data_IF_098278600912
#
_entry.id   IF_098278600912
#
_cell.length_a   1.000
_cell.length_b   1.000
_cell.length_c   1.000
_cell.angle_alpha   90.00
_cell.angle_beta   90.00
_cell.angle_gamma   90.00
#
_symmetry.space_group_name_H-M   'P 1'
#
loop_
_entity.id
_entity.type
_entity.pdbx_description
1 polymer ?
#
# COMPACT_ATOMS: atom_id res chain seq x y z
N UNK A 1 7.00 27.11 31.81
CA UNK A 1 7.81 25.75 31.49
C UNK A 1 7.15 24.80 30.37
N UNK A 2 6.03 24.38 31.52
CA UNK A 2 4.87 22.94 30.96
C UNK A 2 4.75 23.19 29.66
N UNK A 3 3.81 24.44 28.94
CA UNK A 3 3.93 24.35 27.52
C UNK A 3 4.14 24.31 26.46
N UNK A 4 5.84 24.56 26.86
CA UNK A 4 6.94 23.85 26.01
C UNK A 4 7.50 22.48 25.52
N UNK A 5 6.78 21.70 26.72
CA UNK A 5 7.60 20.29 26.71
C UNK A 5 6.29 19.70 25.93
N UNK A 6 5.07 20.10 25.41
CA UNK A 6 3.47 19.56 25.41
C UNK A 6 3.99 19.85 24.01
N UNK A 7 4.28 21.04 23.48
CA UNK A 7 4.44 21.02 21.81
C UNK A 7 5.49 19.92 21.22
N UNK A 8 6.56 19.39 21.68
CA UNK A 8 7.95 18.68 21.69
C UNK A 8 7.15 17.55 21.37
N UNK A 9 6.26 16.74 22.79
CA UNK A 9 5.76 15.65 22.76
C UNK A 9 4.54 15.42 21.35
N UNK A 10 4.13 16.48 21.40
CA UNK A 10 2.69 16.47 20.04
C UNK A 10 3.28 16.09 18.89
N UNK A 11 4.91 16.88 18.95
CA UNK A 11 5.71 16.44 17.50
C UNK A 11 6.02 15.12 17.56
N UNK A 12 6.47 14.30 19.07
CA UNK A 12 7.30 13.34 19.19
C UNK A 12 5.63 12.22 18.49
N UNK A 13 4.94 12.40 19.24
CA UNK A 13 3.40 11.81 18.93
C UNK A 13 2.95 11.36 17.55
N UNK A 14 3.67 12.67 16.91
CA UNK A 14 2.97 12.80 15.39
C UNK A 14 3.79 12.11 14.83
N UNK A 15 5.45 11.66 15.16
CA UNK A 15 6.52 10.69 14.48
C UNK A 15 6.64 9.28 15.22
N UNK A 16 5.65 9.57 15.96
CA UNK A 16 5.66 7.87 16.40
C UNK A 16 4.53 7.38 15.73
N UNK A 17 3.46 7.94 15.93
CA UNK A 17 2.15 7.72 14.66
C UNK A 17 2.64 7.62 13.50
N UNK A 18 3.30 7.92 12.99
CA UNK A 18 4.29 7.75 11.59
C UNK A 18 5.18 7.07 11.64
N UNK A 19 5.62 6.67 12.07
CA UNK A 19 6.64 5.38 12.10
C UNK A 19 5.61 4.17 12.26
N UNK A 20 4.67 3.70 12.66
CA UNK A 20 3.59 2.68 13.21
C UNK A 20 3.04 2.56 11.32
N UNK A 21 2.68 3.96 11.02
CA UNK A 21 2.29 4.04 9.71
C UNK A 21 3.40 3.78 8.20
N UNK A 22 4.56 3.95 8.23
CA UNK A 22 5.54 3.86 7.77
C UNK A 22 5.52 2.28 7.36
N UNK A 23 5.29 1.19 7.94
CA UNK A 23 5.28 -0.04 8.06
C UNK A 23 5.12 -0.90 6.55
N UNK A 24 3.78 0.58 5.92
CA UNK A 24 3.94 0.47 4.40
C UNK A 24 3.84 1.58 4.00
N UNK A 25 4.84 0.91 2.78
CA UNK A 25 5.65 2.44 2.10
C UNK A 25 4.37 3.25 1.43
N UNK A 26 3.95 3.00 0.96
CA UNK A 26 2.41 3.29 0.43
C UNK A 26 1.60 4.42 1.70
N UNK A 27 1.51 3.70 2.36
CA UNK A 27 0.67 4.60 3.63
C UNK A 27 1.47 5.88 3.79
N UNK A 28 2.61 5.84 4.04
CA UNK A 28 3.84 7.11 4.15
C UNK A 28 3.92 7.78 2.86
N UNK A 29 3.62 7.53 1.68
CA UNK A 29 3.41 8.65 0.48
C UNK A 29 1.93 8.90 0.19
N UNK A 30 1.39 8.60 0.56
CA UNK A 30 -0.07 8.88 0.79
C UNK A 30 -0.61 10.36 1.93
N UNK A 31 -0.20 9.65 3.05
CA UNK A 31 0.20 10.70 4.30
C UNK A 31 1.10 11.32 4.33
N UNK A 32 1.95 11.35 4.04
CA UNK A 32 3.18 12.66 3.19
C UNK A 32 2.44 13.94 2.29
N UNK A 33 1.53 13.42 1.20
CA UNK A 33 0.92 14.27 0.29
C UNK A 33 -0.50 15.03 1.05
N UNK A 34 -0.90 14.54 2.01
CA UNK A 34 -2.54 14.66 2.73
C UNK A 34 -1.98 15.54 3.90
N UNK A 35 -1.03 15.07 4.91
CA UNK A 35 -0.38 16.29 5.62
C UNK A 35 0.29 17.20 5.64
N UNK A 36 0.20 17.97 4.80
CA UNK A 36 0.61 19.47 5.01
C UNK A 36 0.33 20.16 5.70
N UNK A 37 1.47 20.52 7.21
CA UNK A 37 1.32 21.27 8.53
C UNK A 37 0.18 22.20 8.46
N UNK A 38 -0.21 23.12 7.44
CA UNK A 38 -0.61 24.06 7.37
C UNK A 38 -2.16 23.66 7.13
N UNK A 39 -2.95 22.58 6.56
CA UNK A 39 -4.08 22.18 6.64
C UNK A 39 -4.79 21.21 8.25
N UNK A 40 -3.55 20.94 8.73
CA UNK A 40 -4.08 20.46 9.98
C UNK A 40 -4.72 21.43 11.14
N UNK A 41 -4.69 22.57 11.03
CA UNK A 41 -5.06 23.78 11.28
C UNK A 41 -6.48 24.11 11.17
N UNK A 42 -6.96 23.47 10.27
CA UNK A 42 -8.45 24.20 9.80
C UNK A 42 -9.58 23.36 9.69
N UNK A 43 -9.49 22.17 9.93
CA UNK A 43 -10.35 20.97 10.29
C UNK A 43 -10.26 20.31 11.59
N UNK A 44 -11.22 20.87 12.46
CA UNK A 44 -11.86 20.75 14.33
C UNK A 44 -11.00 19.80 14.56
N UNK A 45 -9.97 20.17 15.03
CA UNK A 45 -9.62 19.58 16.47
C UNK A 45 -9.90 18.29 16.92
N UNK A 46 -9.83 17.21 16.38
CA UNK A 46 -10.29 16.07 17.28
C UNK A 46 -9.24 16.79 18.80
N UNK A 47 -10.64 16.73 19.91
CA UNK A 47 -9.85 17.22 21.14
C UNK A 47 -8.42 16.18 21.66
N UNK A 48 -7.71 16.73 21.50
CA UNK A 48 -6.93 15.95 22.09
C UNK A 48 -7.20 15.49 23.86
N UNK A 49 -7.73 14.61 24.27
CA UNK A 49 -8.25 13.98 25.55
C UNK A 49 -6.99 13.98 26.21
N UNK A 50 -6.73 14.89 27.42
CA UNK A 50 -5.53 14.37 28.06
C UNK A 50 -5.71 12.74 28.88
N UNK A 51 -4.95 11.78 28.54
CA UNK A 51 -5.13 10.98 29.24
C UNK A 51 -5.33 10.53 30.51
N UNK A 52 -6.58 9.91 31.00
CA UNK A 52 -7.06 10.56 32.33
C UNK A 52 -6.73 9.50 32.95
N UNK A 53 -5.95 8.43 32.60
CA UNK A 53 -5.54 6.99 33.20
C UNK A 53 -3.73 6.75 33.26
N UNK A 54 -3.14 7.67 34.03
CA UNK A 54 -1.79 7.49 33.98
C UNK A 54 -1.14 6.37 35.07
N UNK A 55 -0.46 5.31 34.75
CA UNK A 55 0.25 4.42 35.40
C UNK A 55 -0.77 2.96 35.69
N UNK A 56 -1.71 2.78 34.34
CA UNK A 56 -2.07 1.60 34.85
C UNK A 56 -0.86 0.09 34.59
N UNK A 57 -1.38 -1.27 36.04
CA UNK A 57 -0.44 -1.90 35.65
C UNK A 57 -0.84 -2.80 34.69
N UNK A 58 -2.08 -3.36 33.86
CA UNK A 58 -2.42 -3.77 33.01
C UNK A 58 -3.28 -3.28 31.62
N UNK A 59 -2.89 -3.00 30.69
CA UNK A 59 -3.36 -2.71 29.03
C UNK A 59 -4.11 -3.85 28.85
N UNK A 60 -5.17 -3.62 27.78
CA UNK A 60 -5.83 -4.83 27.18
C UNK A 60 -5.39 -3.96 25.62
N UNK A 61 -4.51 -4.88 24.86
CA UNK A 61 -4.93 -5.00 23.51
C UNK A 61 -6.10 -5.19 23.01
N UNK A 62 -6.43 -4.75 22.37
CA UNK A 62 -8.36 -4.72 21.71
C UNK A 62 -7.84 -5.10 20.00
N UNK A 63 -8.81 -5.43 19.44
CA UNK A 63 -8.98 -5.75 18.19
C UNK A 63 -9.31 -4.40 17.24
N UNK A 64 -8.83 -4.08 16.05
CA UNK A 64 -8.93 -3.41 14.92
C UNK A 64 -9.13 -4.15 13.70
N UNK A 65 -9.85 -3.53 12.65
CA UNK A 65 -9.96 -3.98 11.12
C UNK A 65 -8.75 -3.48 10.21
N UNK A 66 -8.08 -2.48 11.00
CA UNK A 66 -6.99 -1.76 10.13
C UNK A 66 -5.95 -1.13 11.34
N UNK A 67 -4.79 -1.55 10.58
CA UNK A 67 -3.93 0.02 11.05
C UNK A 67 -4.00 1.33 11.25
N UNK A 68 -5.40 2.32 10.46
CA UNK A 68 -5.67 3.30 10.74
C UNK A 68 -6.51 3.37 11.42
N UNK A 69 -7.44 2.31 11.62
CA UNK A 69 -8.63 2.17 12.83
C UNK A 69 -8.23 2.29 14.17
N UNK A 70 -6.93 1.23 14.39
CA UNK A 70 -5.89 1.24 15.76
C UNK A 70 -5.38 2.63 15.40
N UNK A 71 -4.81 2.96 14.88
CA UNK A 71 -4.00 4.80 15.11
C UNK A 71 -5.08 6.01 15.47
N UNK A 72 -6.56 5.75 14.90
CA UNK A 72 -7.61 6.62 15.73
C UNK A 72 -7.68 6.42 17.01
N UNK A 73 -8.20 5.19 17.24
CA UNK A 73 -8.01 5.02 18.86
C UNK A 73 -6.92 5.27 19.42
N UNK A 74 -5.41 5.31 19.20
CA UNK A 74 -4.79 5.78 19.95
C UNK A 74 -4.53 7.28 20.32
N UNK A 75 -4.81 7.84 19.16
CA UNK A 75 -4.70 9.35 18.95
C UNK A 75 -5.99 10.26 19.62
N UNK A 76 -6.76 9.45 20.11
CA UNK A 76 -8.20 9.47 20.69
C UNK A 76 -8.51 9.41 21.86
N UNK A 77 -7.49 8.45 22.71
CA UNK A 77 -7.12 8.62 24.38
C UNK A 77 -6.79 7.29 24.35
N UNK A 78 -6.73 6.26 23.58
CA UNK A 78 -6.37 4.99 23.76
C UNK A 78 -4.81 4.66 23.73
N UNK A 79 -3.79 5.72 23.91
CA UNK A 79 -2.12 5.91 24.52
C UNK A 79 -2.28 5.47 26.10
N UNK A 80 -1.48 4.79 26.43
CA UNK A 80 -0.70 5.00 27.60
C UNK A 80 0.52 5.61 28.15
N UNK A 81 0.64 6.62 29.16
CA UNK A 81 1.72 6.93 29.45
C UNK A 81 1.89 6.81 30.87
N UNK A 82 3.36 6.70 31.17
CA UNK A 82 4.11 6.02 32.05
C UNK A 82 4.82 7.44 32.38
N UNK A 83 5.55 7.70 33.84
CA UNK A 83 6.52 8.51 34.37
C UNK A 83 7.34 7.91 35.56
N UNK A 84 8.04 8.85 35.86
CA UNK A 84 8.91 8.57 37.04
C UNK A 84 8.26 7.86 38.22
N UNK A 85 7.04 8.48 38.69
CA UNK A 85 6.06 7.96 39.94
C UNK A 85 5.49 6.71 39.39
N UNK A 86 5.18 5.94 38.14
CA UNK A 86 4.89 4.24 38.32
C UNK A 86 5.63 3.10 39.50
N UNK A 87 5.22 2.83 40.70
CA UNK A 87 5.95 2.11 41.34
C UNK A 87 4.88 0.56 41.16
N UNK A 88 4.14 0.10 39.82
CA UNK A 88 3.77 -0.72 39.82
C UNK A 88 4.78 -2.43 39.96
N UNK A 89 4.11 -3.40 40.43
CA UNK A 89 5.19 -4.40 40.23
C UNK A 89 7.02 -4.68 40.00
N UNK A 90 7.16 -3.93 40.34
CA UNK A 90 8.89 -3.95 39.80
C UNK A 90 8.78 -3.14 38.50
N UNK A 91 8.09 -2.50 38.32
CA UNK A 91 7.93 -1.41 37.42
C UNK A 91 7.74 -2.30 35.80
N UNK A 92 6.69 -3.32 36.17
CA UNK A 92 6.20 -3.97 35.27
C UNK A 92 4.64 -3.35 34.46
N UNK A 93 4.41 -3.57 33.05
CA UNK A 93 3.02 -3.25 32.51
C UNK A 93 3.03 -4.61 31.46
N UNK A 94 1.90 -5.31 32.43
CA UNK A 94 1.53 -6.28 31.97
C UNK A 94 0.23 -5.85 30.62
N UNK A 95 0.51 -6.66 29.66
CA UNK A 95 -0.48 -6.13 28.30
C UNK A 95 -0.82 -7.76 28.36
N UNK A 96 -2.55 -7.37 28.70
CA UNK A 96 -3.27 -8.85 27.97
C UNK A 96 -4.14 -8.78 26.15
N UNK A 97 -4.14 -9.58 25.95
CA UNK A 97 -4.49 -9.51 24.35
C UNK A 97 -6.14 -10.29 24.35
N UNK A 98 -6.93 -9.01 24.24
CA UNK A 98 -8.45 -9.51 24.10
C UNK A 98 -8.67 -10.74 23.22
N UNK A 99 -8.10 -10.64 21.29
CA UNK A 99 -8.41 -11.21 20.57
C UNK A 99 -7.50 -11.31 19.57
N UNK A 100 -7.70 -12.67 18.82
CA UNK A 100 -6.52 -12.89 18.00
C UNK A 100 -6.18 -12.35 16.84
N UNK A 101 -5.11 -12.10 16.28
CA UNK A 101 -4.22 -11.53 15.59
C UNK A 101 -2.88 -11.34 15.07
N UNK A 102 -2.41 -9.92 14.48
CA UNK A 102 -1.61 -9.61 14.15
C UNK A 102 -1.16 -8.46 15.35
N UNK A 103 -0.60 -8.73 16.64
CA UNK A 103 -0.45 -7.84 17.73
C UNK A 103 0.65 -6.88 17.21
N UNK A 104 0.35 -5.80 18.06
CA UNK A 104 1.71 -4.99 17.92
C UNK A 104 1.52 -3.79 19.05
N UNK A 105 3.16 -4.02 19.19
CA UNK A 105 3.38 -3.13 20.48
C UNK A 105 4.93 -2.04 20.24
N UNK A 106 4.34 -0.68 20.42
CA UNK A 106 5.15 0.56 19.89
C UNK A 106 5.67 0.67 21.62
N UNK A 107 6.83 0.91 21.78
CA UNK A 107 7.22 1.91 23.09
C UNK A 107 8.17 3.12 22.96
N UNK A 108 7.65 4.42 23.36
CA UNK A 108 8.32 5.81 22.76
C UNK A 108 9.06 6.23 24.11
N UNK A 109 10.06 6.16 24.63
CA UNK A 109 10.27 7.37 25.65
C UNK A 109 11.46 8.37 24.79
N UNK A 110 11.53 9.58 25.76
CA UNK A 110 12.48 10.75 25.55
C UNK A 110 13.33 11.02 25.29
N UNK A 111 14.07 9.81 25.91
CA UNK A 111 15.96 9.47 25.99
C UNK A 111 16.39 8.43 25.25
N UNK A 112 15.66 8.26 24.15
CA UNK A 112 16.07 7.08 23.36
C UNK A 112 16.01 5.32 23.83
N UNK A 113 15.94 5.48 25.14
CA UNK A 113 16.33 4.51 25.85
C UNK A 113 15.10 3.21 25.06
N UNK A 114 16.10 2.23 25.06
CA UNK A 114 15.40 1.07 24.53
C UNK A 114 14.69 0.17 25.45
N UNK A 115 13.43 0.07 25.78
CA UNK A 115 12.83 -0.86 26.44
C UNK A 115 12.41 -1.88 25.94
N UNK A 116 12.63 -2.80 26.47
CA UNK A 116 12.28 -4.60 25.95
C UNK A 116 10.76 -5.27 26.02
N UNK A 117 10.02 -5.59 25.34
CA UNK A 117 8.67 -6.40 25.58
C UNK A 117 9.24 -8.08 25.92
N UNK A 118 8.53 -8.47 26.36
CA UNK A 118 8.79 -10.12 26.81
C UNK A 118 7.50 -10.50 26.97
N UNK A 119 7.64 -11.92 26.45
CA UNK A 119 6.51 -13.15 26.30
C UNK A 119 5.94 -13.68 28.22
N UNK A 120 4.79 -13.98 28.29
CA UNK A 120 4.47 -14.71 29.74
C UNK A 120 5.33 -15.23 30.37
N UNK A 121 6.57 -15.94 30.05
CA UNK A 121 7.42 -16.32 30.70
C UNK A 121 8.67 -15.72 30.88
N UNK A 122 8.62 -13.84 30.77
CA UNK A 122 9.31 -13.23 30.96
C UNK A 122 10.65 -13.49 30.22
N UNK A 123 10.67 -13.65 28.96
CA UNK A 123 11.76 -14.02 28.30
C UNK A 123 11.31 -12.74 26.97
N UNK A 124 12.89 -12.40 26.99
CA UNK A 124 12.82 -11.16 25.81
C UNK A 124 12.37 -11.79 24.67
N UNK A 125 11.35 -10.76 24.26
CA UNK A 125 11.36 -11.04 22.59
C UNK A 125 11.86 -10.29 22.11
N UNK A 126 12.20 -10.60 20.85
CA UNK A 126 13.25 -9.72 19.78
C UNK A 126 12.13 -9.09 19.12
N UNK A 127 12.36 -7.58 19.14
CA UNK A 127 11.66 -6.59 18.58
C UNK A 127 12.45 -6.56 16.77
N UNK A 128 11.57 -6.65 16.08
CA UNK A 128 11.58 -6.25 14.57
C UNK A 128 12.02 -4.95 14.57
N UNK A 129 13.13 -4.56 13.97
CA UNK A 129 12.92 -3.26 13.18
C UNK A 129 12.25 -3.41 12.12
N UNK A 130 11.13 -2.53 12.13
CA UNK A 130 10.28 -2.70 10.90
C UNK A 130 10.76 -1.16 10.05
N UNK A 131 11.72 -0.23 10.35
CA UNK A 131 11.78 0.83 9.75
C UNK A 131 13.68 0.95 10.09
N UNK A 132 14.18 1.27 8.82
CA UNK A 132 15.63 1.83 9.30
C UNK A 132 15.79 3.08 10.50
N UNK A 133 14.96 3.57 11.04
CA UNK A 133 14.93 4.85 11.60
C UNK A 133 15.53 4.37 13.00
N UNK A 134 15.25 3.50 13.75
CA UNK A 134 15.96 3.04 15.51
C UNK A 134 14.34 2.88 15.78
N UNK A 135 13.58 2.94 15.49
CA UNK A 135 11.68 2.57 16.52
C UNK A 135 11.52 1.24 16.78
N UNK A 136 11.81 0.28 17.54
CA UNK A 136 11.60 -1.14 17.55
C UNK A 136 10.18 -1.37 18.26
N UNK A 137 9.14 -1.98 16.95
CA UNK A 137 7.83 -2.46 17.36
C UNK A 137 8.41 -4.38 17.16
N UNK A 138 7.38 -4.81 18.78
CA UNK A 138 6.94 -5.76 18.34
C UNK A 138 5.78 -6.18 17.66
N UNK A 139 5.76 -6.91 16.30
CA UNK A 139 5.00 -7.96 16.24
C UNK A 139 4.98 -9.34 15.31
N UNK A 140 3.76 -9.87 15.68
CA UNK A 140 3.50 -11.07 15.94
C UNK A 140 2.04 -11.81 15.85
N UNK A 141 2.26 -12.84 15.82
CA UNK A 141 0.60 -13.61 15.32
C UNK A 141 0.34 -13.93 17.08
N UNK A 142 -0.98 -13.59 17.98
CA UNK A 142 -1.28 -13.91 18.89
C UNK A 142 -2.41 -14.41 19.13
N UNK A 143 -2.81 -15.02 20.30
CA UNK A 143 -4.19 -15.66 20.66
C UNK A 143 -4.46 -14.96 21.65
N UNK A 144 -5.89 -14.80 21.95
CA UNK A 144 -7.02 -14.79 22.96
C UNK A 144 -6.42 -15.08 23.95
N UNK A 145 -5.71 -14.11 25.32
CA UNK A 145 -5.68 -14.74 26.79
C UNK A 145 -4.23 -14.56 27.04
N UNK A 146 -2.96 -14.18 25.18
CA UNK A 146 -2.01 -14.23 25.63
C UNK A 146 -1.36 -13.08 26.38
N UNK A 147 -0.71 -13.38 27.37
CA UNK A 147 -0.12 -12.06 27.72
C UNK A 147 1.58 -11.12 27.04
N UNK A 148 1.94 -10.15 27.56
CA UNK A 148 3.15 -9.62 27.06
C UNK A 148 3.36 -8.82 28.40
N UNK A 149 5.06 -8.35 28.74
CA UNK A 149 5.22 -7.27 29.90
C UNK A 149 6.15 -6.49 29.13
N UNK A 150 6.12 -5.10 29.72
CA UNK A 150 7.05 -4.20 29.18
C UNK A 150 7.55 -3.49 30.28
N UNK A 151 8.99 -4.07 31.01
CA UNK A 151 9.76 -3.76 31.89
C UNK A 151 9.95 -2.06 31.66
N UNK A 152 9.47 -0.99 32.85
CA UNK A 152 10.14 0.37 32.60
C UNK A 152 11.11 0.43 33.42
N UNK A 153 12.41 1.11 32.73
CA UNK A 153 13.42 1.53 33.57
C UNK A 153 13.23 2.57 34.55
N UNK A 154 13.84 2.89 35.88
CA UNK A 154 13.68 3.51 36.60
C UNK A 154 13.91 4.82 36.61
N UNK A 155 14.71 5.52 36.03
CA UNK A 155 15.21 6.41 34.95
C UNK A 155 14.60 7.12 34.30
N UNK A 156 13.19 6.62 34.05
CA UNK A 156 12.32 7.03 32.78
C UNK A 156 12.12 8.18 32.89
N UNK A 157 11.87 9.26 32.44
CA UNK A 157 10.80 10.66 33.14
C UNK A 157 9.22 10.44 32.13
N UNK A 158 9.37 9.89 31.09
CA UNK A 158 8.30 9.68 30.13
C UNK A 158 8.49 8.47 28.97
N UNK A 159 7.19 7.55 29.27
CA UNK A 159 7.15 6.40 28.59
C UNK A 159 5.99 6.46 27.68
N UNK A 160 5.39 5.82 26.54
CA UNK A 160 3.99 5.78 26.29
C UNK A 160 4.12 4.02 25.70
N UNK A 161 3.35 3.56 25.91
CA UNK A 161 2.53 2.34 25.47
C UNK A 161 1.52 2.43 24.44
N UNK A 162 2.18 2.17 22.99
CA UNK A 162 0.85 1.64 22.03
C UNK A 162 1.01 0.22 21.71
N UNK A 163 -0.71 -0.23 22.19
CA UNK A 163 -0.99 -1.35 21.78
C UNK A 163 -2.13 -1.64 20.89
N UNK A 164 -2.20 -2.96 20.06
CA UNK A 164 -3.13 -3.33 19.63
C UNK A 164 -2.78 -4.45 18.90
N UNK A 165 -4.22 -5.48 18.25
CA UNK A 165 -4.40 -6.32 17.57
C UNK A 165 -4.76 -6.40 16.38
N UNK A 166 -4.27 -6.11 15.30
CA UNK A 166 -4.97 -6.41 13.83
C UNK A 166 -5.75 -7.35 13.16
N UNK A 167 -6.66 -7.89 13.03
CA UNK A 167 -7.40 -8.86 12.10
C UNK A 167 -6.86 -9.14 10.76
N UNK A 168 -6.04 -10.59 11.29
CA UNK A 168 -5.55 -11.40 10.01
C UNK A 168 -6.41 -12.27 8.88
N UNK A 169 -8.00 -11.91 9.29
CA UNK A 169 -9.03 -12.23 8.69
C UNK A 169 -9.86 -10.90 8.16
N UNK A 170 -10.03 -10.84 6.93
CA UNK A 170 -11.27 -9.78 6.50
C UNK A 170 -12.11 -10.73 5.57
N UNK A 171 -13.32 -9.90 5.39
CA UNK A 171 -14.53 -10.61 4.50
C UNK A 171 -14.27 -9.52 3.41
N UNK A 172 -14.52 -8.68 3.04
CA UNK A 172 -13.93 -7.93 2.30
C UNK A 172 -13.15 -6.48 2.07
N UNK A 173 -12.67 -6.46 0.86
CA UNK A 173 -11.56 -5.30 0.65
C UNK A 173 -12.45 -3.89 0.24
N UNK A 174 -11.94 -2.59 0.75
CA UNK A 174 -12.22 -1.57 1.36
C UNK A 174 -11.05 -0.68 0.40
N UNK A 175 -11.32 0.59 -0.64
CA UNK A 175 -10.32 1.01 -1.15
C UNK A 175 -9.76 1.90 0.01
N UNK A 176 -8.37 2.35 -0.18
CA UNK A 176 -7.43 2.89 0.33
C UNK A 176 -7.09 2.33 1.97
N UNK A 177 -7.48 0.99 1.64
CA UNK A 177 -7.29 0.38 2.89
C UNK A 177 -6.12 -0.70 3.05
N UNK A 178 -5.62 -1.22 4.05
CA UNK A 178 -4.31 -2.24 4.22
C UNK A 178 -4.94 -3.41 5.39
N UNK A 179 -4.71 -4.74 4.67
CA UNK A 179 -5.17 -6.07 5.21
C UNK A 179 -4.14 -6.62 5.86
N UNK A 180 -3.57 -7.54 6.50
CA UNK A 180 -3.09 -8.57 7.26
C UNK A 180 -3.83 -9.94 7.01
N UNK A 181 -3.02 -10.68 6.64
CA UNK A 181 -3.13 -11.98 6.06
C UNK A 181 -1.85 -12.66 6.76
N UNK A 182 -2.64 -14.25 7.54
CA UNK A 182 -1.38 -15.33 8.31
C UNK A 182 -1.70 -16.47 6.87
N UNK A 183 -0.73 -16.74 6.24
CA UNK A 183 -0.67 -17.55 5.10
C UNK A 183 -0.92 -18.96 5.50
N UNK A 184 -1.96 -19.82 5.21
CA UNK A 184 -2.43 -20.77 5.43
C UNK A 184 -1.86 -22.22 4.69
N UNK A 185 -1.01 -21.97 3.87
CA UNK A 185 -0.88 -22.65 3.13
C UNK A 185 -1.66 -23.11 1.48
N UNK A 186 -2.82 -22.46 1.18
CA UNK A 186 -3.66 -22.76 0.98
C UNK A 186 -4.07 -21.22 -0.10
N UNK A 187 -4.49 -21.39 -0.90
CA UNK A 187 -5.13 -20.08 -1.51
C UNK A 187 -6.39 -19.52 -0.63
N UNK A 188 -6.44 -18.28 -0.48
CA UNK A 188 -7.39 -17.69 0.18
C UNK A 188 -8.57 -16.79 -0.81
N UNK A 189 -9.08 -16.39 -0.38
CA UNK A 189 -10.14 -15.65 -1.54
C UNK A 189 -10.73 -14.00 -0.46
N UNK A 190 -10.27 -12.54 -1.06
CA UNK A 190 -10.76 -11.43 -0.14
C UNK A 190 -11.62 -10.63 -1.25
N UNK A 191 -13.09 -10.80 -1.29
CA UNK A 191 -13.98 -9.72 -1.88
C UNK A 191 -13.92 -8.40 -1.83
N UNK A 192 -14.06 -8.09 -3.33
CA UNK A 192 -13.84 -6.57 -3.63
C UNK A 192 -14.96 -6.32 -4.41
N UNK A 193 -15.38 -5.09 -4.37
CA UNK A 193 -16.60 -4.46 -5.83
C UNK A 193 -15.49 -3.67 -6.23
N UNK A 194 -15.85 -3.30 -7.80
CA UNK A 194 -15.80 -1.98 -8.70
C UNK A 194 -17.02 -1.37 -9.10
N UNK A 195 -17.06 -0.19 -8.84
CA UNK A 195 -18.61 -0.21 -8.94
C UNK A 195 -18.58 0.61 -10.76
N UNK A 196 -17.03 1.34 -11.33
CA UNK A 196 -16.83 1.42 -12.47
C UNK A 196 -15.64 1.09 -12.95
N UNK A 197 -14.91 1.20 -14.11
CA UNK A 197 -13.81 0.69 -15.01
C UNK A 197 -12.77 1.29 -13.98
N UNK A 198 -12.35 0.79 -13.00
CA UNK A 198 -10.91 1.50 -12.79
C UNK A 198 -9.29 0.49 -12.87
N UNK A 199 -8.59 1.36 -12.11
CA UNK A 199 -6.89 0.99 -12.11
C UNK A 199 -7.48 0.03 -10.75
N UNK A 200 -6.80 -1.37 -10.82
CA UNK A 200 -7.03 -1.67 -9.37
C UNK A 200 -5.78 -2.67 -9.11
N UNK A 201 -4.97 -1.65 -7.93
CA UNK A 201 -3.83 -2.02 -7.41
C UNK A 201 -3.53 -3.00 -6.31
N UNK A 202 -2.65 -3.99 -5.66
CA UNK A 202 -2.80 -4.31 -5.11
C UNK A 202 -1.07 -4.04 -4.57
N UNK A 203 -0.82 -3.80 -2.89
CA UNK A 203 0.35 -3.40 -2.44
C UNK A 203 1.38 -4.52 -1.92
N UNK A 204 1.76 -5.83 -2.22
CA UNK A 204 2.14 -7.18 -1.22
C UNK A 204 3.61 -6.94 -0.45
N UNK A 205 3.30 -7.23 0.22
CA UNK A 205 4.90 -6.47 1.28
C UNK A 205 4.58 -8.01 2.51
N UNK A 206 5.81 -8.59 2.65
CA UNK A 206 5.69 -9.62 4.11
C UNK A 206 6.23 -8.88 5.00
N UNK A 207 5.63 -9.28 6.37
CA UNK A 207 6.15 -9.36 7.81
C UNK A 207 7.23 -9.90 8.33
N UNK A 208 8.03 -9.69 8.92
CA UNK A 208 8.60 -10.76 9.67
C UNK A 208 10.23 -11.46 8.55
N UNK A 209 10.61 -12.58 9.29
CA UNK A 209 11.34 -13.45 8.69
C UNK A 209 11.01 -13.82 7.20
N UNK A 210 10.23 -14.57 6.80
CA UNK A 210 9.54 -15.44 6.02
C UNK A 210 9.28 -13.93 4.94
N UNK A 211 9.84 -14.26 3.74
CA UNK A 211 9.68 -13.82 2.21
C UNK A 211 9.31 -14.67 1.11
N UNK A 212 8.86 -15.82 1.42
CA UNK A 212 8.32 -16.29 0.42
C UNK A 212 7.84 -16.16 -0.66
N UNK A 213 7.82 -16.65 -2.20
CA UNK A 213 6.77 -16.15 -2.98
C UNK A 213 5.23 -16.46 -2.68
N UNK A 214 4.75 -15.22 -2.88
CA UNK A 214 3.24 -15.31 -2.65
C UNK A 214 2.18 -15.56 -4.54
N UNK A 215 1.45 -16.31 -4.29
CA UNK A 215 0.97 -16.23 -5.79
C UNK A 215 -0.29 -15.46 -5.90
N UNK A 216 -0.78 -14.84 -6.87
CA UNK A 216 -1.67 -13.81 -6.76
C UNK A 216 -2.12 -13.87 -8.40
N UNK A 217 -3.61 -13.97 -8.36
CA UNK A 217 -4.69 -13.58 -9.26
C UNK A 217 -5.71 -13.41 -8.73
N UNK A 218 -6.94 -12.85 -9.23
CA UNK A 218 -7.91 -12.13 -9.11
C UNK A 218 -8.99 -13.09 -10.24
N UNK A 219 -10.69 -13.21 -9.70
CA UNK A 219 -11.51 -13.44 -10.26
C UNK A 219 -12.81 -12.73 -10.14
N UNK A 220 -13.58 -12.74 -11.24
CA UNK A 220 -14.83 -11.97 -11.58
C UNK A 220 -16.12 -13.09 -11.13
N UNK A 221 -17.15 -12.23 -10.32
CA UNK A 221 -18.14 -13.35 -10.32
C UNK A 221 -18.80 -12.72 -11.36
N UNK A 222 -19.63 -13.81 -12.29
CA UNK A 222 -20.03 -14.09 -14.02
C UNK A 222 -21.33 -14.97 -13.02
N UNK A 223 -22.30 -14.36 -13.16
CA UNK A 223 -23.61 -15.31 -12.83
C UNK A 223 -23.34 -16.33 -11.75
N UNK A 224 -22.65 -15.88 -10.52
CA UNK A 224 -22.53 -16.66 -9.20
C UNK A 224 -21.59 -17.73 -9.84
N UNK A 225 -20.84 -17.78 -10.80
CA UNK A 225 -19.74 -18.40 -10.94
C UNK A 225 -18.32 -17.74 -11.03
N UNK A 226 -16.98 -18.15 -10.13
CA UNK A 226 -16.09 -17.30 -10.15
C UNK A 226 -15.12 -17.27 -11.63
N UNK A 227 -14.38 -16.27 -12.04
CA UNK A 227 -14.09 -16.80 -13.06
C UNK A 227 -12.29 -15.78 -13.07
N UNK A 228 -11.61 -16.66 -13.64
CA UNK A 228 -10.51 -15.92 -13.46
C UNK A 228 -9.89 -14.57 -14.49
N UNK A 229 -9.51 -13.32 -14.27
CA UNK A 229 -9.42 -12.07 -15.02
C UNK A 229 -7.96 -12.45 -15.13
N UNK A 230 -7.52 -11.90 -16.33
CA UNK A 230 -6.09 -11.65 -16.49
C UNK A 230 -5.25 -13.02 -16.60
N UNK A 231 -4.02 -12.35 -16.30
CA UNK A 231 -2.77 -13.60 -15.51
C UNK A 231 -3.07 -13.47 -14.12
N UNK A 232 -2.10 -15.00 -13.88
CA UNK A 232 -1.92 -15.48 -12.28
C UNK A 232 -0.53 -14.38 -12.32
N UNK A 233 0.28 -13.84 -11.24
CA UNK A 233 1.82 -13.87 -10.78
C UNK A 233 1.97 -14.82 -9.87
N UNK A 234 3.20 -14.39 -9.26
CA UNK A 234 3.90 -14.47 -8.40
C UNK A 234 4.83 -13.43 -7.77
N UNK A 235 4.33 -12.80 -6.56
CA UNK A 235 5.53 -11.89 -5.96
C UNK A 235 6.22 -12.09 -5.11
N UNK A 236 7.16 -11.70 -5.21
CA UNK A 236 8.73 -11.62 -4.17
C UNK A 236 8.28 -10.58 -3.00
N UNK A 237 7.38 -10.47 -1.86
CA UNK A 237 6.88 -9.40 -0.83
C UNK A 237 7.83 -8.73 -0.26
N UNK A 238 9.22 -9.20 -0.36
CA UNK A 238 10.23 -8.53 0.23
C UNK A 238 11.07 -6.84 -0.50
N UNK A 239 10.36 -6.92 -1.57
CA UNK A 239 10.72 -5.73 -2.69
C UNK A 239 9.86 -4.39 -2.38
N UNK A 240 10.40 -3.58 -2.64
CA UNK A 240 9.10 -2.21 -3.07
C UNK A 240 8.42 -2.43 -4.11
N UNK A 241 8.52 -3.62 -4.96
CA UNK A 241 8.05 -4.02 -6.82
C UNK A 241 7.06 -4.64 -6.30
N UNK A 242 5.99 -5.14 -5.28
CA UNK A 242 5.98 -6.23 -5.36
C UNK A 242 3.58 -5.77 -5.86
N UNK A 243 4.43 -4.91 -6.77
CA UNK A 243 2.79 -4.24 -6.81
C UNK A 243 2.32 -5.16 -8.21
N UNK A 244 0.84 -5.98 -7.71
CA UNK A 244 0.14 -5.87 -8.88
C UNK A 244 -0.78 -5.18 -9.09
N UNK A 245 -0.89 -4.84 -10.52
CA UNK A 245 -1.61 -4.12 -11.36
C UNK A 245 -3.34 -4.67 -12.38
N UNK A 246 -4.36 -4.64 -12.39
CA UNK A 246 -5.32 -4.60 -13.57
C UNK A 246 -5.79 -3.68 -13.59
N UNK A 247 -6.12 -3.86 -15.18
CA UNK A 247 -7.88 -2.34 -15.24
C UNK A 247 -9.05 -3.89 -15.21
N UNK A 248 -10.16 -3.35 -14.66
CA UNK A 248 -11.00 -3.69 -13.98
C UNK A 248 -12.42 -2.76 -15.02
N UNK A 249 -13.01 -3.61 -15.38
CA UNK A 249 -14.65 -3.35 -15.42
C UNK A 249 -15.38 -3.36 -14.35
N UNK A 250 -16.75 -2.82 -13.96
CA UNK A 250 -17.29 -2.79 -12.94
C UNK A 250 -17.89 -4.39 -12.78
N UNK A 251 -18.10 -4.80 -11.50
CA UNK A 251 -18.54 -6.05 -10.77
C UNK A 251 -18.00 -6.67 -9.74
N UNK A 252 -18.48 -7.48 -9.27
CA UNK A 252 -17.82 -8.23 -7.92
C UNK A 252 -16.39 -9.05 -8.16
N UNK A 253 -15.62 -9.04 -7.25
CA UNK A 253 -14.35 -9.76 -7.81
C UNK A 253 -13.73 -10.41 -6.24
N UNK A 254 -12.87 -11.35 -6.46
CA UNK A 254 -11.64 -11.44 -5.18
C UNK A 254 -10.41 -11.55 -5.34
N UNK A 255 -9.48 -11.04 -4.83
CA UNK A 255 -8.27 -11.41 -4.69
C UNK A 255 -8.21 -12.57 -4.31
N UNK A 256 -7.37 -13.36 -5.05
CA UNK A 256 -6.96 -15.06 -4.56
C UNK A 256 -5.24 -15.18 -4.30
N UNK A 257 -5.12 -15.01 -3.04
CA UNK A 257 -3.65 -15.32 -2.78
C UNK A 257 -3.31 -16.32 -2.22
N UNK A 258 -2.32 -17.27 -2.59
CA UNK A 258 -1.69 -18.76 -2.22
C UNK A 258 -0.19 -17.88 -1.12
N UNK A 259 -0.99 -17.72 -0.24
CA UNK A 259 0.59 -17.29 1.12
C UNK A 259 0.79 -18.42 1.24
N UNK A 260 2.20 -18.95 1.60
CA UNK A 260 2.75 -20.15 2.36
C UNK A 260 2.76 -19.63 4.16
N UNK A 261 2.88 -21.49 4.36
CA UNK A 261 2.16 -21.01 5.92
C UNK A 261 3.01 -20.44 6.89
N UNK A 262 2.04 -19.82 7.62
CA UNK A 262 3.37 -18.81 8.36
C UNK A 262 3.80 -18.03 7.97
N UNK A 263 3.87 -17.57 6.98
CA UNK A 263 4.02 -15.86 6.59
C UNK A 263 2.88 -15.05 6.64
N UNK A 264 3.42 -13.92 7.28
CA UNK A 264 2.37 -12.81 7.39
C UNK A 264 2.66 -11.61 5.97
N UNK A 265 1.38 -11.53 5.85
CA UNK A 265 1.38 -10.46 4.80
C UNK A 265 0.97 -9.57 4.76
N UNK A 266 1.27 -8.25 4.46
CA UNK A 266 0.41 -6.63 4.32
C UNK A 266 0.28 -6.65 2.48
N UNK A 267 -1.56 -6.35 2.61
CA UNK A 267 -2.37 -6.02 1.47
C UNK A 267 -2.44 -5.10 1.48
N UNK A 268 -2.04 -3.98 0.74
CA UNK A 268 -2.78 -2.77 0.45
C UNK A 268 -3.48 -2.49 -0.83
N UNK A 269 -5.03 -2.23 -0.65
CA UNK A 269 -5.58 -2.02 -1.87
C UNK A 269 -5.90 -0.78 -2.36
N UNK A 270 -6.11 -0.59 -3.69
CA UNK A 270 -6.29 0.74 -4.40
C UNK A 270 -6.78 0.61 -5.34
N UNK A 271 -7.80 1.62 -5.43
CA UNK A 271 -8.65 1.46 -6.59
C UNK A 271 -8.95 2.84 -7.12
N UNK A 272 -8.72 3.04 -8.30
CA UNK A 272 -8.82 4.26 -9.22
C UNK A 272 -9.57 4.22 -10.23
N UNK A 273 -10.57 5.32 -10.30
CA UNK A 273 -11.21 5.57 -11.75
C UNK A 273 -10.57 5.67 -12.91
N UNK A 274 -10.64 5.13 -13.60
CA UNK A 274 -10.28 5.70 -14.96
C UNK A 274 -10.86 7.12 -15.88
N UNK A 275 -9.94 8.25 -15.44
CA UNK A 275 -10.67 9.98 -16.11
C UNK A 275 -10.57 9.61 -17.58
N UNK A 276 -9.75 9.06 -18.40
CA UNK A 276 -9.86 9.19 -19.67
C UNK A 276 -10.50 8.52 -20.79
N UNK A 277 -11.30 9.28 -21.28
CA UNK A 277 -11.95 8.76 -22.39
C UNK A 277 -11.17 8.11 -23.37
N UNK A 278 -11.18 6.96 -24.40
CA UNK A 278 -10.20 5.95 -24.74
C UNK A 278 -10.96 6.60 -26.67
N UNK A 279 -9.83 6.69 -27.20
CA UNK A 279 -9.88 7.22 -29.01
C UNK A 279 -10.15 5.97 -29.32
N UNK A 280 -11.17 5.43 -29.53
CA UNK A 280 -10.91 3.91 -30.38
C UNK A 280 -10.72 4.39 -32.42
N UNK A 281 -11.17 4.99 -33.03
CA UNK A 281 -11.28 5.31 -34.28
C UNK A 281 -9.46 6.89 -33.90
N UNK A 282 -9.07 6.22 -35.39
CA UNK A 282 -7.77 7.22 -35.92
C UNK A 282 -7.99 8.96 -35.96
N UNK A 283 -9.12 8.95 -36.45
CA UNK A 283 -9.99 10.37 -36.93
C UNK A 283 -10.19 10.79 -35.51
N UNK A 284 -10.05 10.23 -34.33
CA UNK A 284 -10.27 10.84 -33.28
C UNK A 284 -9.34 10.68 -31.94
N UNK A 285 -8.15 10.51 -32.46
CA UNK A 285 -6.86 10.19 -31.55
C UNK A 285 -7.03 11.26 -30.56
N UNK A 286 -6.75 11.10 -29.54
CA UNK A 286 -6.15 11.66 -28.36
C UNK A 286 -4.52 12.99 -28.98
N UNK A 287 -4.37 13.45 -28.46
CA UNK A 287 -3.04 14.72 -29.10
C UNK A 287 -2.63 14.20 -27.48
N UNK A 288 -1.31 13.59 -27.78
CA UNK A 288 -0.31 13.65 -26.64
C UNK A 288 0.46 15.11 -26.46
N UNK A 289 -0.51 15.84 -25.64
CA UNK A 289 0.17 16.79 -24.99
C UNK A 289 1.46 16.69 -23.76
N UNK A 290 0.85 15.82 -23.31
CA UNK A 290 1.72 15.35 -22.14
C UNK A 290 1.47 13.87 -21.97
N UNK A 291 2.17 13.02 -20.55
CA UNK A 291 1.77 11.72 -20.59
C UNK A 291 0.69 11.02 -20.50
N UNK A 292 -0.02 10.11 -21.08
CA UNK A 292 -1.45 9.48 -20.64
C UNK A 292 -1.30 8.02 -19.68
N UNK A 293 -1.62 8.04 -18.82
CA UNK A 293 -1.98 7.10 -18.13
C UNK A 293 -3.40 6.35 -19.19
N UNK A 294 -3.26 4.95 -19.09
CA UNK A 294 -4.47 4.51 -19.68
C UNK A 294 -5.07 3.18 -19.31
N UNK A 295 -5.94 2.46 -19.13
CA UNK A 295 -6.28 1.15 -18.71
C UNK A 295 -6.62 0.25 -19.79
N UNK A 296 -6.47 -0.89 -20.25
CA UNK A 296 -6.83 -1.94 -20.43
C UNK A 296 -7.28 -2.79 -19.57
N UNK A 297 -9.48 -3.42 -20.07
CA UNK A 297 -9.36 -4.71 -19.01
C UNK A 297 -9.20 -5.76 -20.28
N UNK A 298 -9.87 -6.51 -19.36
CA UNK A 298 -9.78 -8.01 -19.93
C UNK A 298 -10.85 -8.33 -21.15
N UNK A 299 -11.92 -7.67 -20.80
CA UNK A 299 -12.34 -7.67 -22.12
C UNK A 299 -12.81 -7.31 -23.33
N UNK A 300 -11.69 -5.54 -23.17
CA UNK A 300 -11.72 -4.72 -24.36
C UNK A 300 -10.35 -5.22 -25.15
N UNK A 301 -11.21 -5.24 -26.24
CA UNK A 301 -10.87 -5.67 -27.93
C UNK A 301 -9.58 -4.72 -28.21
N UNK A 302 -10.74 -3.41 -28.45
CA UNK A 302 -10.60 -2.07 -29.16
C UNK A 302 -8.74 -1.54 -29.27
N UNK A 303 -8.33 -1.04 -30.58
CA UNK A 303 -7.24 -0.45 -30.60
C UNK A 303 -7.56 0.69 -30.26
N UNK A 304 -6.44 1.28 -29.15
CA UNK A 304 -6.31 2.97 -29.09
C UNK A 304 -5.59 4.21 -30.06
N UNK A 305 -6.09 4.85 -29.86
CA UNK A 305 -5.46 5.91 -30.95
C UNK A 305 -4.94 7.24 -30.51
N UNK A 306 -3.33 7.84 -30.17
CA UNK A 306 -2.89 8.78 -29.97
C UNK A 306 -2.54 9.56 -31.59
N UNK A 307 -2.15 11.01 -31.21
CA UNK A 307 -1.82 11.49 -31.84
C UNK A 307 -0.49 12.44 -31.61
N UNK A 308 0.58 12.82 -32.38
CA UNK A 308 1.80 13.54 -31.50
C UNK A 308 2.34 14.43 -33.08
N UNK A 309 2.34 15.21 -32.63
CA UNK A 309 2.61 16.48 -33.76
C UNK A 309 4.27 16.97 -33.87
N UNK A 310 4.65 16.59 -34.94
CA UNK A 310 6.35 17.44 -34.84
C UNK A 310 6.33 18.13 -35.32
N UNK A 311 6.40 19.85 -35.16
CA UNK A 311 6.47 21.27 -35.33
C UNK A 311 7.66 21.73 -35.61
N UNK A 312 8.91 21.00 -35.48
CA UNK A 312 9.88 21.46 -35.64
C UNK A 312 11.05 19.95 -36.06
N UNK A 313 12.03 20.11 -36.49
CA UNK A 313 12.99 19.17 -37.32
C UNK A 313 14.67 19.35 -36.29
N UNK A 314 15.08 20.89 -35.10
CA UNK A 314 15.50 21.17 -35.09
C UNK A 314 15.96 20.09 -33.77
N UNK A 315 14.87 19.35 -32.76
CA UNK A 315 14.78 18.53 -32.35
C UNK A 315 14.37 17.51 -32.59
N UNK A 316 14.91 16.20 -32.00
CA UNK A 316 13.59 15.03 -32.57
C UNK A 316 12.99 14.43 -30.73
N UNK A 317 12.25 14.00 -31.63
CA UNK A 317 11.13 13.27 -30.63
C UNK A 317 11.15 11.75 -30.58
N UNK A 318 10.22 11.73 -29.65
CA UNK A 318 10.08 10.10 -29.17
C UNK A 318 8.88 9.86 -29.07
N UNK A 319 8.08 8.59 -28.74
CA UNK A 319 7.43 8.03 -28.13
C UNK A 319 7.66 6.90 -27.16
N UNK A 320 7.53 6.81 -26.10
CA UNK A 320 7.63 5.91 -24.87
C UNK A 320 6.25 5.05 -24.20
N UNK A 321 6.25 3.62 -24.57
CA UNK A 321 5.50 3.32 -23.58
C UNK A 321 5.85 2.67 -22.82
N UNK A 322 5.43 2.60 -21.51
CA UNK A 322 5.93 1.59 -20.06
C UNK A 322 4.07 1.08 -19.89
N UNK A 323 4.81 -0.03 -19.41
CA UNK A 323 3.27 -0.91 -18.83
C UNK A 323 3.55 -1.58 -17.34
N UNK A 324 2.48 -1.22 -16.91
CA UNK A 324 1.90 -1.85 -15.72
C UNK A 324 1.09 -2.59 -15.48
N UNK A 325 1.33 -4.29 -15.50
CA UNK A 325 0.27 -5.17 -15.85
C UNK A 325 0.54 -6.45 -15.15
N UNK A 326 0.07 -7.13 -14.81
CA UNK A 326 -0.08 -8.64 -14.28
C UNK A 326 -0.15 -9.22 -15.62
N UNK A 327 1.42 -9.75 -16.22
CA UNK A 327 1.33 -10.63 -17.32
C UNK A 327 0.75 -9.98 -18.47
N UNK A 328 0.98 -10.64 -19.63
CA UNK A 328 1.08 -9.95 -20.87
C UNK A 328 1.79 -8.90 -21.24
N UNK A 329 1.09 -7.81 -21.91
CA UNK A 329 2.01 -6.70 -22.71
C UNK A 329 0.84 -5.98 -23.99
N UNK A 330 1.67 -4.66 -23.97
CA UNK A 330 0.78 -3.93 -25.07
C UNK A 330 2.09 -3.91 -26.42
N UNK A 331 1.11 -3.93 -27.59
CA UNK A 331 1.93 -3.27 -28.58
C UNK A 331 1.60 -2.15 -29.78
N UNK A 332 2.43 -1.41 -29.55
CA UNK A 332 2.01 0.08 -30.57
C UNK A 332 2.77 0.15 -31.22
N UNK A 333 2.09 0.92 -32.52
CA UNK A 333 2.53 1.12 -33.96
C UNK A 333 2.37 2.85 -33.99
N UNK A 334 3.77 2.71 -34.49
CA UNK A 334 4.12 4.51 -35.09
C UNK A 334 3.21 4.63 -36.60
N UNK A 335 2.68 5.73 -37.58
CA UNK A 335 1.97 5.48 -38.67
C UNK A 335 2.56 7.06 -39.14
N UNK A 336 3.04 7.82 -39.92
CA UNK A 336 2.80 9.11 -40.76
C UNK A 336 2.34 8.68 -41.99
N UNK A 337 1.39 9.84 -42.27
CA UNK A 337 0.83 9.81 -43.71
C UNK A 337 0.35 8.48 -44.14
N UNK A 338 -0.88 7.83 -43.37
CA UNK A 338 -0.78 6.50 -43.97
C UNK A 338 -0.42 5.33 -43.79
N UNK A 339 0.92 5.18 -43.66
CA UNK A 339 2.12 4.51 -43.60
C UNK A 339 2.42 3.82 -42.28
N UNK A 340 2.26 2.26 -41.96
CA UNK A 340 3.19 2.21 -40.89
C UNK A 340 4.65 2.12 -40.67
N UNK A 341 5.17 3.01 -39.37
CA UNK A 341 6.60 3.14 -39.75
C UNK A 341 7.67 1.84 -38.90
N UNK A 342 7.18 1.50 -37.37
CA UNK A 342 7.43 0.89 -36.77
C UNK A 342 6.18 0.36 -35.87
N UNK A 343 6.69 -0.89 -35.56
CA UNK A 343 5.80 -1.96 -34.74
C UNK A 343 6.84 -2.29 -33.28
N UNK A 344 6.26 -1.89 -32.35
CA UNK A 344 6.95 -2.81 -31.09
C UNK A 344 6.26 -3.27 -29.95
N UNK A 345 6.73 -4.13 -29.32
CA UNK A 345 6.28 -5.11 -28.24
C UNK A 345 6.45 -4.93 -27.10
N UNK A 346 5.56 -4.69 -26.09
CA UNK A 346 6.05 -4.37 -24.63
C UNK A 346 5.64 -5.27 -24.06
N UNK A 347 6.34 -6.50 -23.67
CA UNK A 347 6.05 -7.66 -23.26
C UNK A 347 6.15 -7.95 -21.84
N UNK A 348 6.05 -8.81 -21.13
CA UNK A 348 5.83 -9.02 -19.70
C UNK A 348 7.30 -8.45 -18.92
N UNK A 349 8.52 -8.94 -20.29
CA UNK A 349 9.70 -8.79 -19.38
C UNK A 349 10.57 -7.17 -19.59
N UNK A 350 9.74 -6.40 -20.52
CA UNK A 350 9.93 -4.84 -20.72
C UNK A 350 9.01 -4.20 -19.60
N UNK A 351 9.51 -3.49 -19.26
CA UNK A 351 9.02 -2.19 -18.59
C UNK A 351 8.66 -1.30 -19.36
N UNK A 352 9.32 -0.86 -20.03
CA UNK A 352 8.93 0.44 -20.98
C UNK A 352 10.02 -0.30 -22.67
N UNK A 353 9.38 0.40 -23.22
CA UNK A 353 9.89 0.55 -25.17
C UNK A 353 9.56 2.31 -25.22
N UNK A 354 10.92 2.48 -26.48
CA UNK A 354 10.81 3.44 -26.65
C UNK A 354 10.81 3.96 -28.67
N UNK A 355 10.25 4.45 -29.21
CA UNK A 355 9.96 4.45 -30.74
C UNK A 355 10.81 6.27 -31.17
N UNK A 356 12.48 6.15 -31.34
CA UNK A 356 12.78 7.89 -32.03
C UNK A 356 11.68 7.87 -33.66
N UNK A 357 11.39 9.35 -33.51
CA UNK A 357 10.44 9.90 -34.96
C UNK A 357 10.84 10.22 -35.77
N UNK A 358 11.40 9.84 -37.10
CA UNK A 358 11.49 10.43 -38.27
C UNK A 358 12.09 12.23 -38.09
N UNK A 359 13.04 12.93 -38.54
CA UNK A 359 13.63 14.39 -38.31
C UNK A 359 12.24 14.91 -39.60
N UNK A 360 11.38 14.34 -39.53
CA UNK A 360 10.16 15.36 -40.10
C UNK A 360 8.98 15.81 -39.71
N UNK A 361 8.69 17.20 -40.08
CA UNK A 361 7.82 17.55 -39.78
C UNK A 361 5.89 17.04 -39.91
N UNK A 362 5.25 17.16 -39.56
CA UNK A 362 4.06 16.52 -39.37
C UNK A 362 2.84 16.35 -38.36
N UNK A 363 2.10 15.22 -38.78
CA UNK A 363 1.22 14.34 -37.52
C UNK A 363 1.60 12.71 -37.24
N UNK A 364 2.27 12.34 -36.21
CA UNK A 364 2.05 10.60 -36.64
C UNK A 364 0.88 10.29 -35.26
N UNK A 365 0.82 9.04 -35.66
CA UNK A 365 -0.18 8.73 -35.17
C UNK A 365 0.12 7.35 -34.09
N UNK A 366 -0.24 7.23 -33.06
CA UNK A 366 -0.02 5.73 -32.16
C UNK A 366 -0.99 4.99 -32.28
N UNK A 367 -1.30 4.23 -32.54
CA UNK A 367 -1.90 2.66 -32.10
C UNK A 367 -1.82 1.74 -31.12
N UNK A 368 -1.77 1.80 -30.54
CA UNK A 368 -1.65 0.69 -28.85
C UNK A 368 -2.59 -0.16 -29.11
N UNK A 369 -2.49 -1.55 -28.69
CA UNK A 369 -3.24 -2.82 -28.58
C UNK A 369 -2.71 -3.50 -27.69
N UNK A 370 -3.24 -4.22 -26.85
CA UNK A 370 -2.91 -5.28 -26.41
C UNK A 370 -2.25 -6.52 -26.96
N UNK A 371 -1.42 -7.35 -25.96
CA UNK A 371 -0.67 -8.51 -27.25
C UNK A 371 -1.59 -10.05 -27.26
N UNK A 372 -2.56 -10.05 -25.98
CA UNK A 372 -3.43 -11.18 -25.86
C UNK A 372 -4.28 -10.63 -25.11
N UNK A 373 -5.43 -11.70 -25.28
CA UNK A 373 -6.93 -11.24 -25.00
C UNK A 373 -7.14 -11.67 -23.39
N UNK A 374 -6.19 -11.90 -22.64
CA UNK A 374 -5.55 -12.11 -21.20
C UNK A 374 -5.46 -10.64 -20.46
N UNK A 375 -4.75 -9.99 -21.66
CA UNK A 375 -3.77 -9.02 -20.94
C UNK A 375 -4.53 -7.76 -20.38
N UNK A 376 -4.54 -7.23 -19.18
CA UNK A 376 -5.45 -6.30 -18.54
C UNK A 376 -3.97 -5.59 -17.57
N UNK A 377 -4.91 -4.06 -16.81
CA UNK A 377 -3.53 -3.59 -16.61
C UNK A 377 -3.29 -2.55 -17.21
N UNK A 378 -2.83 -1.39 -16.98
CA UNK A 378 -2.23 0.21 -17.29
C UNK A 378 -1.01 -0.06 -18.30
N UNK A 379 -1.21 1.53 -19.19
CA UNK A 379 0.19 1.69 -19.49
C UNK A 379 0.35 3.01 -19.61
N UNK A 380 1.30 3.52 -19.51
CA UNK A 380 2.14 4.84 -19.70
C UNK A 380 2.62 5.33 -20.85
N UNK A 381 1.39 6.09 -21.69
CA UNK A 381 2.02 6.42 -23.14
C UNK A 381 2.46 8.26 -23.16
N UNK A 382 3.98 8.52 -23.68
CA UNK A 382 4.26 9.90 -23.36
C UNK A 382 5.08 10.62 -24.59
N UNK A 383 5.53 11.80 -24.92
CA UNK A 383 6.46 11.87 -25.85
C UNK A 383 7.51 12.65 -24.98
N UNK A 384 8.79 12.38 -25.62
CA UNK A 384 9.72 13.53 -24.79
C UNK A 384 10.21 14.04 -26.75
N UNK A 385 11.38 15.43 -26.14
CA UNK A 385 11.90 15.73 -26.96
C UNK A 385 13.66 15.42 -26.59
N UNK A 386 14.46 15.51 -27.83
CA UNK A 386 15.90 15.10 -27.05
C UNK A 386 16.49 15.47 -28.56
#
# INVERSE_FOLDING_TARGET
MARRGIKKMGAVLIAAGLSIAMCSPSVSANLRTNISTDKITQKKTARYVEPEEWNKEELTAYQFDSEVDMMKYLVSGGMHLYNKNYKGSDRWVKIKVADPGLFMVGVVSNDETKIPVYDAAKKRIIVNNLNDGGDKEYVGIVKTGDEFYVKLPEKIDKVIILTGVIKTEFTSMANQKSYYELGKGTTTYHPFSVAKRSKVQFDITSIGKKHEKVGVYIEKNVNGTWKKVGYSTTVKPDKYDSTVLYGLEAGKYRLALKTPKDQIINVEYTRDKSKKKAAYKKSKAIHLKSDIDSIYTSTEKAARWYKVSVSSTKKRKAVTLSKDSVGGGFKFCVYQKGKRLKTVKVTKNDKVKTVKLPKKKGAYYVKVTKLTSKTTGAYYLGTYTY
#
